data_IF_583508642215
#
_entry.id   IF_583508642215
#
_cell.length_a   1.000
_cell.length_b   1.000
_cell.length_c   1.000
_cell.angle_alpha   90.00
_cell.angle_beta   90.00
_cell.angle_gamma   90.00
#
_symmetry.space_group_name_H-M   'P 1'
#
loop_
_entity.id
_entity.type
_entity.pdbx_description
1 polymer ?
#
# COMPACT_ATOMS: atom_id res chain seq x y z
N UNK A 1 -10.58 20.53 -15.92
CA UNK A 1 -9.53 20.33 -15.37
C UNK A 1 -10.04 19.23 -14.60
N UNK A 2 -10.06 17.84 -15.32
CA UNK A 2 -10.77 16.40 -14.76
C UNK A 2 -9.85 16.23 -13.27
N UNK A 3 -10.91 16.18 -12.31
CA UNK A 3 -9.31 15.77 -11.22
C UNK A 3 -9.75 14.22 -11.44
N UNK A 4 -8.20 14.03 -11.89
CA UNK A 4 -7.85 12.29 -12.01
C UNK A 4 -7.40 11.66 -10.13
N UNK A 5 -8.48 11.00 -10.27
CA UNK A 5 -8.44 10.05 -8.69
C UNK A 5 -7.18 9.46 -8.94
N UNK A 6 -7.08 9.69 -7.43
CA UNK A 6 -6.26 8.83 -6.99
C UNK A 6 -5.99 7.43 -6.17
N UNK A 7 -5.18 6.33 -5.91
CA UNK A 7 -5.16 5.48 -5.19
C UNK A 7 -3.76 4.66 -4.88
N UNK A 8 -4.39 4.44 -3.41
CA UNK A 8 -3.33 3.77 -2.45
C UNK A 8 -4.13 2.04 -2.79
N UNK A 9 -2.84 1.26 -3.25
CA UNK A 9 -3.27 -0.15 -3.12
C UNK A 9 -2.58 -0.82 -2.10
N UNK A 10 -2.99 -1.68 -1.06
CA UNK A 10 -3.01 -2.41 0.05
C UNK A 10 -3.02 -3.97 0.14
N UNK A 11 -1.81 -3.89 -0.25
CA UNK A 11 -1.19 -5.61 -0.16
C UNK A 11 -1.25 -6.33 1.21
N UNK A 12 -2.37 -7.07 1.34
CA UNK A 12 -2.30 -7.80 2.18
C UNK A 12 -1.92 -9.13 2.22
N UNK A 13 -1.90 -10.03 0.89
CA UNK A 13 -1.24 -11.03 0.60
C UNK A 13 -0.38 -11.27 -0.87
N UNK A 14 0.63 -11.38 -0.40
CA UNK A 14 2.25 -11.72 -1.38
C UNK A 14 1.76 -12.38 -2.63
N UNK A 15 1.25 -13.70 -2.49
CA UNK A 15 0.49 -14.10 -4.02
C UNK A 15 0.08 -12.83 -4.80
N UNK A 16 -1.26 -12.62 -4.13
CA UNK A 16 -2.20 -11.23 -4.92
C UNK A 16 -1.54 -9.97 -5.23
N UNK A 17 -0.39 -9.97 -4.39
CA UNK A 17 0.23 -8.66 -4.60
C UNK A 17 1.73 -8.69 -5.66
N UNK A 18 2.40 -10.05 -6.17
CA UNK A 18 2.66 -10.48 -7.36
C UNK A 18 2.14 -10.18 -8.82
N UNK A 19 0.71 -10.49 -8.55
CA UNK A 19 0.08 -10.55 -9.58
C UNK A 19 -0.89 -8.91 -10.10
N UNK A 20 -1.23 -8.12 -8.84
CA UNK A 20 -1.97 -6.96 -8.73
C UNK A 20 -0.97 -5.80 -8.90
N UNK A 21 0.13 -6.04 -8.40
CA UNK A 21 1.21 -4.84 -8.58
C UNK A 21 2.01 -4.50 -9.63
N UNK A 22 1.98 -5.46 -10.66
CA UNK A 22 2.72 -5.23 -12.07
C UNK A 22 1.59 -4.35 -13.48
N UNK A 23 0.43 -5.16 -12.47
CA UNK A 23 -0.94 -4.66 -13.81
C UNK A 23 -0.69 -3.29 -13.19
N UNK A 24 -1.14 -2.95 -11.80
CA UNK A 24 -1.23 -1.37 -11.25
C UNK A 24 -0.43 -0.89 -11.57
N UNK A 25 1.11 -0.94 -11.78
CA UNK A 25 2.24 -0.38 -12.41
C UNK A 25 2.30 -0.23 -13.91
N UNK A 26 1.84 -0.90 -14.71
CA UNK A 26 1.96 -1.58 -16.22
C UNK A 26 1.22 0.14 -17.02
N UNK A 27 0.09 0.45 -16.33
CA UNK A 27 -0.52 1.38 -16.61
C UNK A 27 -1.65 0.91 -17.68
N UNK A 28 -1.28 -0.40 -18.08
CA UNK A 28 -2.47 -0.82 -19.46
C UNK A 28 -3.11 -1.86 -18.76
N UNK A 29 -4.72 -1.21 -19.08
CA UNK A 29 -5.77 -1.92 -18.41
C UNK A 29 -6.02 -2.47 -17.12
N UNK A 30 -6.70 -1.75 -16.32
CA UNK A 30 -6.56 -2.27 -14.89
C UNK A 30 -8.35 -3.23 -14.92
N UNK A 31 -8.92 -3.08 -15.52
CA UNK A 31 -10.67 -3.36 -16.43
C UNK A 31 -10.26 -5.31 -15.89
N UNK A 32 -9.07 -5.95 -15.50
CA UNK A 32 -9.39 -7.28 -15.32
C UNK A 32 -9.14 -7.25 -13.93
N UNK A 33 -8.76 -6.63 -12.96
CA UNK A 33 -8.37 -7.10 -11.89
C UNK A 33 -10.19 -7.11 -10.83
N UNK A 34 -10.89 -8.04 -11.35
CA UNK A 34 -11.89 -8.77 -10.51
C UNK A 34 -11.46 -9.38 -9.67
N UNK A 35 -10.85 -9.26 -8.69
CA UNK A 35 -10.72 -10.37 -7.53
C UNK A 35 -11.42 -10.01 -6.79
N UNK A 36 -12.53 -11.19 -6.42
CA UNK A 36 -13.21 -10.85 -5.43
C UNK A 36 -13.09 -10.50 -3.67
N UNK A 37 -11.97 -10.81 -3.56
CA UNK A 37 -11.22 -10.65 -2.51
C UNK A 37 -10.02 -9.35 -1.90
N UNK A 38 -10.26 -8.36 -3.03
CA UNK A 38 -9.62 -6.97 -2.54
C UNK A 38 -10.93 -6.08 -1.84
N UNK A 39 -10.38 -5.91 -0.80
CA UNK A 39 -10.57 -4.58 0.43
C UNK A 39 -10.63 -3.38 0.06
N UNK A 40 -9.83 -3.24 -1.05
CA UNK A 40 -9.53 -1.71 -1.65
C UNK A 40 -10.68 -0.96 -2.13
N UNK A 41 -10.31 0.43 -2.55
CA UNK A 41 -11.30 1.01 -3.18
C UNK A 41 -11.85 0.53 -4.23
N UNK A 42 -11.14 -0.76 -5.11
CA UNK A 42 -11.05 -0.73 -6.62
C UNK A 42 -11.32 0.00 -7.32
N UNK A 43 -10.75 1.25 -7.14
CA UNK A 43 -10.82 2.09 -7.85
C UNK A 43 -9.49 2.00 -8.89
N UNK A 44 -9.78 1.06 -10.23
CA UNK A 44 -8.56 0.93 -10.62
C UNK A 44 -8.40 2.25 -11.93
N UNK A 45 -9.41 2.69 -12.49
CA UNK A 45 -9.00 3.78 -13.56
C UNK A 45 -8.37 5.20 -12.68
N UNK A 46 -7.94 4.64 -11.47
CA UNK A 46 -7.03 6.06 -10.41
C UNK A 46 -5.46 5.56 -10.69
N UNK A 47 -4.81 6.92 -10.83
CA UNK A 47 -3.50 6.86 -10.87
C UNK A 47 -2.92 6.33 -9.87
N UNK A 48 -1.85 4.85 -9.38
CA UNK A 48 -1.17 4.65 -8.35
C UNK A 48 -0.15 5.60 -7.63
N UNK A 49 -0.75 6.05 -6.26
CA UNK A 49 0.45 6.84 -5.83
C UNK A 49 1.39 6.80 -4.74
N UNK A 50 0.69 5.15 -4.25
CA UNK A 50 1.41 4.39 -3.14
C UNK A 50 0.97 2.78 -3.39
N UNK A 51 2.38 2.30 -2.49
CA UNK A 51 2.05 0.38 -1.99
C UNK A 51 2.01 1.03 -0.98
N UNK A 52 0.83 0.28 -0.05
CA UNK A 52 1.28 -0.64 1.66
C UNK A 52 1.14 -1.90 2.29
N UNK A 53 2.19 -1.83 2.56
CA UNK A 53 1.73 -3.73 2.86
C UNK A 53 1.56 -3.95 4.75
N UNK A 54 0.33 -5.01 4.83
CA UNK A 54 0.23 -5.62 5.72
C UNK A 54 1.42 -5.92 6.84
N UNK A 55 0.59 -6.30 7.79
CA UNK A 55 1.59 -6.74 8.90
C UNK A 55 2.32 -8.02 8.67
N UNK A 56 1.71 -8.94 7.65
CA UNK A 56 2.01 -10.03 7.34
C UNK A 56 3.26 -10.19 5.86
N UNK A 57 3.41 -8.99 5.17
CA UNK A 57 4.35 -9.09 4.55
C UNK A 57 5.78 -9.11 4.79
N UNK A 58 6.58 -9.54 4.84
CA UNK A 58 7.80 -9.52 4.77
C UNK A 58 9.09 -8.81 3.73
N UNK A 59 10.20 -8.36 4.54
CA UNK A 59 10.73 -7.68 3.72
C UNK A 59 11.76 -8.51 2.36
N UNK A 60 11.59 -9.83 2.69
CA UNK A 60 11.71 -11.21 1.75
C UNK A 60 10.69 -10.50 0.83
N UNK A 61 9.64 -10.91 1.06
CA UNK A 61 8.77 -11.07 -0.14
C UNK A 61 7.91 -9.75 -1.03
N UNK A 62 8.87 -8.48 0.14
CA UNK A 62 8.28 -7.23 -0.70
C UNK A 62 10.04 -7.08 -1.80
N UNK A 63 11.12 -7.89 -1.35
CA UNK A 63 12.08 -7.84 -2.17
C UNK A 63 11.46 -8.86 -3.81
N UNK A 64 11.00 -9.81 -3.35
CA UNK A 64 10.54 -10.84 -4.54
C UNK A 64 9.69 -9.92 -5.36
N UNK A 65 8.62 -8.94 -4.81
CA UNK A 65 8.01 -8.30 -5.67
C UNK A 65 8.60 -7.41 -6.02
N UNK A 66 9.03 -6.76 -5.54
CA UNK A 66 10.38 -5.61 -6.32
C UNK A 66 11.26 -6.02 -7.70
N UNK A 67 12.15 -7.44 -6.96
CA UNK A 67 12.44 -7.84 -8.21
C UNK A 67 11.58 -8.43 -9.90
N UNK A 68 10.68 -8.42 -9.56
CA UNK A 68 9.90 -9.08 -10.43
C UNK A 68 9.37 -8.17 -11.73
N UNK A 69 10.63 -6.54 -11.46
CA UNK A 69 10.33 -6.05 -12.32
C UNK A 69 11.76 -5.20 -12.52
N UNK A 70 11.63 -5.11 -14.00
CA UNK A 70 12.29 -4.80 -14.94
C UNK A 70 12.99 -3.08 -14.20
N UNK A 71 12.08 -2.19 -13.95
CA UNK A 71 11.93 -0.89 -13.92
C UNK A 71 11.42 -0.70 -12.54
N UNK A 72 12.44 0.43 -11.71
CA UNK A 72 12.19 0.37 -10.36
C UNK A 72 10.75 1.33 -9.87
N UNK A 73 9.89 0.68 -9.92
CA UNK A 73 8.25 1.75 -9.68
C UNK A 73 8.45 3.29 -9.14
N UNK A 74 7.94 4.38 -9.81
CA UNK A 74 8.15 5.27 -8.79
C UNK A 74 6.83 5.79 -7.99
N UNK A 75 6.87 4.87 -7.00
CA UNK A 75 5.77 4.85 -5.89
C UNK A 75 6.69 4.59 -4.87
N UNK A 76 6.20 5.09 -3.88
CA UNK A 76 6.37 5.05 -2.65
C UNK A 76 5.62 3.54 -2.09
N UNK A 77 6.77 2.86 -1.64
CA UNK A 77 6.22 1.94 -0.91
C UNK A 77 6.24 1.74 0.76
N UNK A 78 4.82 1.33 1.48
CA UNK A 78 4.81 1.27 3.02
C UNK A 78 4.70 0.34 3.51
N UNK A 79 5.34 0.11 4.69
CA UNK A 79 5.39 -1.26 5.17
C UNK A 79 5.19 -0.93 7.01
N UNK A 80 4.26 -1.85 7.16
CA UNK A 80 3.68 -1.40 9.07
C UNK A 80 4.88 -1.90 9.59
N UNK A 81 5.23 -1.27 10.72
CA UNK A 81 5.79 -1.29 11.38
C UNK A 81 5.59 -2.06 12.92
N UNK A 82 5.69 -3.23 12.36
CA UNK A 82 5.03 -4.26 13.67
C UNK A 82 6.10 -3.99 15.16
N UNK A 83 7.04 -3.25 15.33
CA UNK A 83 7.44 -2.99 16.40
C UNK A 83 6.34 -2.02 17.35
N UNK A 84 5.63 -1.38 16.39
CA UNK A 84 4.65 -0.83 17.12
C UNK A 84 3.30 -1.59 17.64
N UNK A 85 3.46 -2.23 17.36
CA UNK A 85 2.25 -3.65 17.66
C UNK A 85 2.99 -3.90 19.41
N UNK A 86 3.95 -3.40 20.02
CA UNK A 86 4.61 -4.27 20.88
C UNK A 86 4.57 -3.07 21.86
N UNK A 87 3.87 -2.18 21.49
CA UNK A 87 4.14 -0.46 22.21
C UNK A 87 2.69 -0.96 22.97
N UNK A 88 2.27 -0.73 24.45
CA UNK A 88 1.55 -1.37 25.20
C UNK A 88 0.78 0.43 25.14
N UNK A 89 0.85 1.36 23.65
CA UNK A 89 0.03 2.38 23.87
C UNK A 89 -1.36 2.09 23.48
N UNK A 90 -1.94 0.59 23.13
CA UNK A 90 -3.28 1.01 22.81
C UNK A 90 -3.83 -0.20 23.98
N UNK A 91 -4.96 -0.20 24.43
CA UNK A 91 -5.63 -1.14 25.44
C UNK A 91 -5.18 -2.21 24.50
N UNK A 92 -5.45 -3.13 24.35
CA UNK A 92 -5.10 -4.64 23.97
C UNK A 92 -6.44 -4.47 23.02
N UNK A 93 -6.55 -4.21 21.75
CA UNK A 93 -7.65 -3.72 20.99
C UNK A 93 -8.14 -5.35 21.07
N UNK A 94 -9.07 -4.91 21.71
CA UNK A 94 -10.11 -5.86 21.78
C UNK A 94 -10.86 -6.18 20.44
N UNK A 95 -10.05 -7.22 19.82
CA UNK A 95 -10.37 -7.43 18.00
C UNK A 95 -9.79 -6.83 17.11
N UNK A 96 -9.54 -7.63 15.75
CA UNK A 96 -8.97 -6.97 14.92
C UNK A 96 -8.99 -5.68 13.92
N UNK A 97 -10.00 -5.55 14.21
CA UNK A 97 -11.11 -4.37 14.03
C UNK A 97 -10.25 -2.80 14.11
N UNK A 98 -9.85 -3.27 15.83
CA UNK A 98 -9.55 -1.59 16.80
C UNK A 98 -7.83 -2.08 16.42
N UNK A 99 -6.89 -2.79 15.70
CA UNK A 99 -5.66 -3.28 15.05
C UNK A 99 -5.52 -2.38 13.96
N UNK A 100 -6.79 -2.71 13.02
CA UNK A 100 -7.20 -2.50 11.83
C UNK A 100 -6.88 -0.84 11.62
N UNK A 101 -8.09 -0.58 12.56
CA UNK A 101 -7.96 1.04 12.29
C UNK A 101 -6.75 1.81 13.24
N UNK A 102 -6.20 1.44 14.09
CA UNK A 102 -5.10 2.13 14.32
C UNK A 102 -3.86 2.13 13.69
N UNK A 103 -4.06 0.78 12.71
CA UNK A 103 -2.98 0.64 11.35
C UNK A 103 -2.73 1.82 10.45
N UNK A 104 -4.57 1.87 10.10
CA UNK A 104 -4.94 2.73 8.88
C UNK A 104 -4.80 4.03 9.42
N UNK A 105 -4.91 4.75 11.00
CA UNK A 105 -4.58 6.22 11.41
C UNK A 105 -3.04 6.74 11.14
N UNK A 106 -2.38 5.37 11.49
CA UNK A 106 -0.54 5.27 11.35
C UNK A 106 -0.48 5.47 9.86
N UNK A 107 -1.03 4.61 8.54
CA UNK A 107 -0.68 4.53 7.70
C UNK A 107 -0.94 6.39 6.75
N UNK A 108 -2.20 6.80 7.16
CA UNK A 108 -2.53 7.99 6.80
C UNK A 108 -2.10 9.44 7.36
N UNK A 109 -1.83 9.17 8.52
CA UNK A 109 -0.35 10.36 8.86
C UNK A 109 0.81 9.72 8.64
N UNK A 110 1.47 9.16 8.18
CA UNK A 110 3.00 8.36 7.28
C UNK A 110 2.20 9.03 5.74
N UNK A 111 1.34 8.98 5.24
CA UNK A 111 1.15 9.07 3.70
C UNK A 111 0.75 11.07 3.91
N UNK A 112 0.21 11.33 4.86
CA UNK A 112 0.30 13.03 4.81
C UNK A 112 1.91 13.71 4.99
N UNK A 113 2.53 13.07 5.81
CA UNK A 113 4.25 13.32 6.12
C UNK A 113 4.94 13.03 4.69
N UNK A 114 5.06 12.07 3.67
CA UNK A 114 5.17 12.07 2.63
C UNK A 114 4.71 12.94 1.58
N UNK A 115 3.59 13.28 2.10
CA UNK A 115 2.79 14.68 1.18
C UNK A 115 2.15 14.00 -0.08
N UNK A 116 2.08 12.36 -0.46
CA UNK A 116 1.84 11.41 -1.26
C UNK A 116 0.84 11.73 -1.90
N UNK A 117 0.86 12.05 -3.28
CA UNK A 117 -0.19 12.54 -4.67
C UNK A 117 -0.07 14.29 -4.75
N UNK A 118 0.95 14.63 -4.08
CA UNK A 118 1.12 16.23 -4.26
C UNK A 118 2.16 16.33 -5.48
N UNK A 119 1.92 17.23 -6.48
CA UNK A 119 3.12 17.44 -7.40
C UNK A 119 4.60 17.80 -6.59
N UNK A 120 5.75 17.38 -7.46
CA UNK A 120 6.95 17.43 -6.95
C UNK A 120 7.46 16.82 -5.40
N UNK A 121 6.47 16.02 -4.80
CA UNK A 121 7.04 15.11 -3.96
C UNK A 121 7.17 13.71 -3.88
N UNK A 122 7.41 12.98 -2.17
CA UNK A 122 8.30 11.35 -2.44
C UNK A 122 7.10 10.56 -3.30
N UNK A 123 9.03 10.01 -4.47
CA UNK A 123 8.23 9.49 -5.93
C UNK A 123 8.40 8.00 -5.30
N UNK A 124 9.11 7.68 -4.53
CA UNK A 124 10.24 6.38 -4.53
C UNK A 124 10.64 6.14 -2.86
N UNK A 125 10.67 5.11 -2.64
CA UNK A 125 11.68 4.62 -1.53
C UNK A 125 10.57 3.48 -0.31
N UNK A 126 11.39 2.62 0.53
CA UNK A 126 10.89 2.07 1.28
C UNK A 126 10.60 3.09 2.67
N UNK A 127 9.23 2.96 3.09
CA UNK A 127 8.97 3.46 4.04
C UNK A 127 8.33 3.02 5.47
N UNK A 128 7.98 2.85 6.79
CA UNK A 128 7.54 2.63 7.81
C UNK A 128 6.31 3.27 8.23
N UNK A 129 5.46 2.87 8.52
CA UNK A 129 4.02 3.58 9.25
C UNK A 129 3.98 2.56 10.42
#
# INVERSE_FOLDING_TARGET
MTNRSSAIHIVTDTFAGKIDIPLLLSVKHLSILSIDKNLGSQSYSASLVALATGGGVTRFEIGRIRGAYEDDPQVPWLRADLSKRKLKMTPPATGEEAYGKTAAERLKKRLDELQVGKEGVVKKGMFWF
#
